data_IF_554764756770
#
_entry.id   IF_554764756770
#
_cell.length_a   1.000
_cell.length_b   1.000
_cell.length_c   1.000
_cell.angle_alpha   90.00
_cell.angle_beta   90.00
_cell.angle_gamma   90.00
#
_symmetry.space_group_name_H-M   'P 1'
#
loop_
_entity.id
_entity.type
_entity.pdbx_description
1 polymer ?
#
# COMPACT_ATOMS: atom_id res chain seq x y z
N UNK A 1 -19.02 4.09 13.29
CA UNK A 1 -17.49 4.74 12.18
C UNK A 1 -17.58 3.42 11.37
N UNK A 2 -17.58 3.80 9.84
CA UNK A 2 -17.05 2.92 9.04
C UNK A 2 -15.33 2.48 9.29
N UNK A 3 -15.19 1.37 8.88
CA UNK A 3 -14.23 0.61 9.66
C UNK A 3 -12.97 0.91 8.99
N UNK A 4 -11.74 1.18 9.64
CA UNK A 4 -10.66 1.71 9.01
C UNK A 4 -9.93 1.08 8.12
N UNK A 5 -9.94 1.40 6.98
CA UNK A 5 -9.26 0.44 6.11
C UNK A 5 -7.98 0.10 6.14
N UNK A 6 -6.95 0.82 7.16
CA UNK A 6 -5.95 0.13 7.51
C UNK A 6 -5.52 -0.96 8.36
N UNK A 7 -6.91 -1.40 8.91
CA UNK A 7 -7.08 -2.08 10.51
C UNK A 7 -7.86 -3.55 9.94
N UNK A 8 -8.67 -3.27 9.25
CA UNK A 8 -9.66 -4.38 8.42
C UNK A 8 -10.20 -4.17 7.32
N UNK A 9 -9.95 -5.33 6.95
CA UNK A 9 -10.44 -5.71 5.49
C UNK A 9 -12.23 -5.49 5.21
N UNK A 10 -12.85 -4.60 4.22
CA UNK A 10 -14.03 -5.11 4.20
C UNK A 10 -13.93 -5.90 2.91
N UNK A 11 -14.84 -7.07 2.76
CA UNK A 11 -14.55 -7.87 2.25
C UNK A 11 -16.13 -8.28 1.34
N UNK A 12 -16.49 -7.34 1.42
CA UNK A 12 -17.88 -6.67 0.67
C UNK A 12 -17.31 -5.57 -0.76
N UNK A 13 -15.94 -5.28 -0.74
CA UNK A 13 -15.75 -4.27 -1.48
C UNK A 13 -15.33 -5.34 -2.68
N UNK A 14 -14.95 -4.39 -3.67
CA UNK A 14 -13.94 -5.41 -4.74
C UNK A 14 -12.67 -5.30 -4.71
N UNK A 15 -11.55 -6.00 -4.95
CA UNK A 15 -10.38 -6.12 -4.76
C UNK A 15 -9.76 -5.01 -4.81
N UNK A 16 -9.99 -4.38 -6.07
CA UNK A 16 -9.24 -2.85 -6.32
C UNK A 16 -9.82 -2.28 -5.24
N UNK A 17 -10.68 -1.93 -4.53
CA UNK A 17 -11.38 -0.88 -3.60
C UNK A 17 -10.85 -1.10 -2.65
N UNK A 18 -10.41 -2.41 -2.25
CA UNK A 18 -9.89 -2.90 -1.02
C UNK A 18 -8.68 -2.29 -0.67
N UNK A 19 -7.66 -2.33 -1.90
CA UNK A 19 -6.14 -1.82 -2.46
C UNK A 19 -6.20 -0.28 -2.20
N UNK A 20 -7.55 0.14 -2.78
CA UNK A 20 -7.49 1.63 -2.67
C UNK A 20 -7.59 2.86 -1.70
N UNK A 21 -8.51 1.69 -0.68
CA UNK A 21 -8.85 2.26 0.62
C UNK A 21 -7.77 2.15 1.76
N UNK A 22 -7.05 0.77 1.48
CA UNK A 22 -6.02 0.51 2.50
C UNK A 22 -4.48 1.56 2.13
N UNK A 23 -4.84 2.09 0.80
CA UNK A 23 -3.29 3.21 0.62
C UNK A 23 -3.66 4.66 0.94
N UNK A 24 -5.45 4.99 0.52
CA UNK A 24 -6.16 5.74 1.45
C UNK A 24 -6.16 6.35 2.91
N UNK A 25 -6.17 5.46 3.13
CA UNK A 25 -6.03 5.00 5.03
C UNK A 25 -4.96 5.73 5.54
N UNK A 26 -3.74 5.78 4.66
CA UNK A 26 -2.37 6.06 5.21
C UNK A 26 -1.97 7.74 4.28
N UNK A 27 -2.70 7.86 2.97
CA UNK A 27 -2.24 9.08 2.44
C UNK A 27 -2.90 10.37 2.74
N UNK A 28 -4.55 9.61 2.74
CA UNK A 28 -5.33 10.83 3.25
C UNK A 28 -5.94 10.90 4.57
N UNK A 29 -5.12 10.23 5.73
CA UNK A 29 -5.39 10.20 7.17
C UNK A 29 -5.09 11.52 7.68
N UNK A 30 -6.15 12.66 8.07
CA UNK A 30 -5.34 14.24 8.26
C UNK A 30 -4.42 13.78 9.98
N UNK A 31 -4.61 12.91 10.75
CA UNK A 31 -3.80 12.80 12.04
C UNK A 31 -2.80 11.86 12.02
N UNK A 32 -1.97 11.57 10.81
CA UNK A 32 -0.87 10.80 10.35
C UNK A 32 -0.10 11.00 9.25
N UNK A 33 0.52 11.37 9.42
CA UNK A 33 2.05 11.68 8.38
C UNK A 33 3.28 11.25 8.87
N UNK A 34 3.18 9.52 8.57
CA UNK A 34 4.68 8.94 9.47
C UNK A 34 5.69 8.95 8.08
N UNK A 35 6.56 8.38 8.41
CA UNK A 35 7.82 8.18 7.25
C UNK A 35 7.45 7.62 5.63
N UNK A 36 6.71 6.89 5.33
CA UNK A 36 6.24 6.70 4.62
C UNK A 36 4.99 7.33 3.43
N UNK A 37 4.65 8.11 4.54
CA UNK A 37 3.65 9.07 3.93
C UNK A 37 3.33 9.55 2.85
N UNK A 38 4.52 10.08 2.92
CA UNK A 38 5.33 11.34 1.39
C UNK A 38 5.72 10.04 0.24
N UNK A 39 6.39 8.97 0.50
CA UNK A 39 6.64 7.98 -0.45
C UNK A 39 5.22 7.34 -1.30
N UNK A 40 4.31 7.52 -0.16
CA UNK A 40 2.78 6.43 -0.83
C UNK A 40 1.66 7.46 -1.61
N UNK A 41 2.34 8.73 -1.40
CA UNK A 41 1.71 9.92 -2.12
C UNK A 41 1.52 9.99 -3.12
N UNK A 42 3.23 9.33 -4.03
CA UNK A 42 3.43 9.43 -5.30
C UNK A 42 3.52 8.26 -5.72
N UNK A 43 2.83 7.22 -4.76
CA UNK A 43 2.23 5.86 -5.54
C UNK A 43 0.61 5.50 -6.07
N UNK A 44 1.35 4.97 -7.34
CA UNK A 44 0.01 5.14 -8.54
C UNK A 44 -0.15 3.65 -8.34
N UNK A 45 -1.48 3.10 -7.63
CA UNK A 45 -2.17 1.22 -8.20
C UNK A 45 -2.37 1.32 -9.53
N UNK A 46 -2.03 0.35 -10.38
CA UNK A 46 -2.53 0.25 -11.46
C UNK A 46 -3.30 -0.76 -11.47
N UNK A 47 -3.26 -1.94 -11.35
CA UNK A 47 -4.20 -3.43 -11.00
C UNK A 47 -3.43 -4.78 -10.02
N UNK A 48 -4.42 -5.33 -9.74
CA UNK A 48 -3.95 -6.43 -9.12
C UNK A 48 -4.44 -7.62 -9.99
N UNK A 49 -4.10 -8.84 -9.96
CA UNK A 49 -4.27 -10.31 -10.43
C UNK A 49 -4.66 -11.06 -9.28
N UNK A 50 -6.03 -11.63 -9.34
CA UNK A 50 -6.15 -12.69 -8.21
C UNK A 50 -6.07 -13.82 -8.84
N UNK A 51 -5.38 -14.31 -10.49
CA UNK A 51 -5.38 -16.08 -10.39
C UNK A 51 -3.38 -15.90 -10.11
N UNK A 52 -2.94 -14.60 -10.44
CA UNK A 52 -1.17 -15.06 -10.34
C UNK A 52 -0.93 -14.37 -8.71
N UNK A 53 -2.15 -13.43 -8.23
CA UNK A 53 -1.49 -13.06 -6.87
C UNK A 53 -0.66 -12.00 -6.56
N UNK A 54 -0.85 -11.06 -7.77
CA UNK A 54 -0.22 -9.73 -7.38
C UNK A 54 -0.97 -9.31 -7.79
N UNK A 55 -0.36 -7.64 -7.42
CA UNK A 55 -0.28 -5.72 -7.43
C UNK A 55 0.73 -5.40 -7.87
N UNK A 56 0.34 -4.51 -8.98
CA UNK A 56 1.06 -3.41 -9.62
C UNK A 56 0.86 -2.24 -9.37
N UNK A 57 1.87 -1.58 -8.85
CA UNK A 57 1.82 -0.08 -8.58
C UNK A 57 2.96 0.45 -9.18
N UNK A 58 3.08 1.92 -9.91
CA UNK A 58 3.94 2.68 -10.68
C UNK A 58 4.34 4.07 -10.32
N UNK A 59 5.36 3.96 -9.86
CA UNK A 59 5.15 5.94 -9.30
C UNK A 59 6.93 6.48 -10.22
N UNK A 60 6.73 7.65 -10.21
CA UNK A 60 7.93 8.37 -10.54
C UNK A 60 8.92 8.94 -9.42
N UNK A 61 10.45 8.59 -9.59
CA UNK A 61 11.49 8.48 -8.53
C UNK A 61 11.34 10.20 -8.61
N UNK A 62 11.18 11.13 -6.84
CA UNK A 62 11.38 11.89 -6.81
C UNK A 62 12.27 12.29 -6.26
N UNK A 63 12.88 13.43 -6.17
CA UNK A 63 14.04 13.47 -5.51
C UNK A 63 14.56 14.46 -3.92
N UNK A 64 12.74 13.74 -3.35
CA UNK A 64 13.41 13.58 -2.11
C UNK A 64 13.70 12.07 -1.65
N UNK A 65 13.21 11.14 -2.73
CA UNK A 65 13.60 10.01 -2.85
C UNK A 65 14.81 9.13 -2.78
N UNK A 66 15.99 10.31 -3.31
CA UNK A 66 17.32 9.67 -4.19
C UNK A 66 18.26 10.08 -2.88
N UNK A 67 18.98 9.25 -3.56
CA UNK A 67 20.09 9.42 -2.10
C UNK A 67 21.22 10.48 -2.78
N UNK A 68 22.52 10.59 -2.25
CA UNK A 68 23.89 11.55 -2.48
C UNK A 68 24.48 11.47 -3.60
N UNK A 69 24.06 10.24 -4.98
CA UNK A 69 24.10 9.70 -6.12
C UNK A 69 23.15 10.39 -7.00
N UNK A 70 21.92 10.58 -6.47
CA UNK A 70 20.67 11.04 -7.24
C UNK A 70 20.01 10.01 -7.84
N UNK A 71 20.36 8.60 -6.94
CA UNK A 71 19.26 7.12 -7.59
C UNK A 71 18.43 6.99 -6.36
N UNK A 72 17.34 6.54 -6.58
CA UNK A 72 16.69 5.90 -5.88
C UNK A 72 17.40 5.41 -4.43
N UNK A 73 17.15 5.82 -3.17
CA UNK A 73 17.66 5.44 -2.00
C UNK A 73 17.32 3.80 -1.58
N UNK A 74 17.77 3.15 -1.35
CA UNK A 74 17.39 1.85 -0.86
C UNK A 74 16.44 2.05 0.29
N UNK A 75 16.95 2.84 1.50
CA UNK A 75 15.71 2.87 2.35
C UNK A 75 14.73 3.20 1.64
N UNK A 76 14.35 4.04 0.63
CA UNK A 76 12.89 4.60 0.25
C UNK A 76 12.19 3.40 -0.57
N UNK A 77 13.07 2.59 -1.25
CA UNK A 77 12.52 2.06 -2.21
C UNK A 77 12.54 0.70 -1.19
N UNK A 78 13.30 0.26 0.00
CA UNK A 78 12.92 -0.49 1.07
C UNK A 78 11.60 -0.14 1.70
N UNK A 79 11.11 0.83 2.08
CA UNK A 79 9.97 1.51 3.03
C UNK A 79 8.82 0.92 1.68
N UNK A 80 8.77 1.75 0.61
CA UNK A 80 7.90 1.17 -0.55
C UNK A 80 7.72 -0.06 -0.63
N UNK A 81 8.46 -0.69 -0.88
CA UNK A 81 8.56 -2.15 -1.54
C UNK A 81 7.92 -3.36 -0.29
N UNK A 82 7.95 -2.62 1.43
CA UNK A 82 6.87 -2.77 2.16
C UNK A 82 5.92 -2.78 2.11
N UNK A 83 5.73 -1.35 2.22
CA UNK A 83 4.00 -0.81 2.04
C UNK A 83 3.09 -1.54 1.24
N UNK A 84 3.87 -1.97 0.03
CA UNK A 84 2.50 -2.44 -0.86
C UNK A 84 2.94 -4.06 -0.94
N UNK A 85 4.01 -4.56 -0.42
CA UNK A 85 4.03 -5.88 -0.40
C UNK A 85 2.86 -6.47 0.33
N UNK A 86 1.67 -6.06 0.96
CA UNK A 86 0.66 -6.37 1.94
C UNK A 86 -0.37 -6.10 1.41
N UNK A 87 -0.32 -5.69 -0.07
CA UNK A 87 -1.60 -5.79 -0.76
C UNK A 87 -1.70 -6.57 -1.76
N UNK A 88 -0.55 -7.12 -1.93
CA UNK A 88 -0.56 -9.08 -2.26
C UNK A 88 -1.21 -10.13 -1.73
N UNK A 89 -1.63 -9.61 -0.66
CA UNK A 89 -2.88 -10.74 0.40
C UNK A 89 -3.57 -10.08 0.53
N UNK A 90 -4.75 -9.46 -0.46
CA UNK A 90 -5.77 -8.79 -0.61
C UNK A 90 -6.13 -9.84 -1.72
N UNK A 91 -5.46 -10.59 -2.49
CA UNK A 91 -5.80 -11.81 -3.54
C UNK A 91 -5.82 -12.88 -2.99
N UNK A 92 -5.70 -13.23 -1.60
CA UNK A 92 -6.14 -14.70 -1.27
C UNK A 92 -6.85 -14.03 -0.22
N UNK A 93 -7.28 -13.15 0.55
CA UNK A 93 -7.84 -13.21 2.39
C UNK A 93 -9.37 -13.23 2.10
N UNK A 94 -9.85 -13.38 2.81
CA UNK A 94 -10.82 -14.07 3.37
C UNK A 94 -11.56 -13.79 4.86
N UNK A 95 -12.40 -13.64 5.23
CA UNK A 95 -13.55 -13.35 6.51
C UNK A 95 -12.17 -14.19 7.41
N UNK A 96 -11.37 -13.89 8.54
CA UNK A 96 -11.04 -14.85 9.74
C UNK A 96 -9.57 -15.44 9.19
N UNK A 97 -9.18 -14.87 7.21
CA UNK A 97 -7.75 -15.50 7.05
C UNK A 97 -7.19 -14.42 6.36
N UNK A 98 -6.12 -13.86 6.58
CA UNK A 98 -5.42 -12.29 5.86
C UNK A 98 -6.24 -11.23 5.99
N UNK A 99 -7.76 -11.28 6.64
CA UNK A 99 -8.34 -10.56 6.97
C UNK A 99 -7.96 -8.80 7.39
N UNK A 100 -6.85 -9.03 7.90
CA UNK A 100 -5.91 -7.88 8.84
C UNK A 100 -4.78 -7.80 7.60
N UNK A 101 -4.11 -8.24 6.58
CA UNK A 101 -3.04 -8.30 5.65
C UNK A 101 -1.85 -8.78 7.32
N UNK A 102 -0.66 -8.65 6.78
CA UNK A 102 0.71 -9.00 7.56
C UNK A 102 1.71 -8.87 6.65
N UNK A 103 2.14 -7.60 6.37
CA UNK A 103 3.80 -7.93 5.70
C UNK A 103 3.80 -6.15 7.12
N UNK A 104 3.04 -5.51 6.83
CA UNK A 104 3.66 -3.81 7.03
C UNK A 104 2.66 -3.12 7.07
N UNK A 105 3.04 -3.07 9.03
CA UNK A 105 1.47 -2.45 9.93
C UNK A 105 2.32 -1.56 11.05
#
# INVERSE_FOLDING_TARGET
MAPDAYRMTDFGLSLEERIRFYQASVVADPKYSGFDTQMLRVLEYVRAHAETKTTMFQFEVADFMCNKDGVLHGGAGSTMFDNISSTSLFTIGKPGYWDNLGVSR
#
